data_IF_509796486601
#
_entry.id   IF_509796486601
#
_cell.length_a   1.000
_cell.length_b   1.000
_cell.length_c   1.000
_cell.angle_alpha   90.00
_cell.angle_beta   90.00
_cell.angle_gamma   90.00
#
_symmetry.space_group_name_H-M   'P 1'
#
loop_
_entity.id
_entity.type
_entity.pdbx_description
1 polymer ?
#
# COMPACT_ATOMS: atom_id res chain seq x y z
N UNK A 1 0.52 14.96 69.35
CA UNK A 1 -0.90 14.29 70.10
C UNK A 1 -2.14 14.75 69.85
N UNK A 2 -3.33 14.46 69.53
CA UNK A 2 -4.82 14.73 69.42
C UNK A 2 -4.89 15.80 68.54
N UNK A 3 -5.21 14.79 67.09
CA UNK A 3 -6.87 14.55 66.85
C UNK A 3 -7.86 16.10 66.47
N UNK A 4 -7.95 16.20 65.17
CA UNK A 4 -9.16 15.71 64.28
C UNK A 4 -10.06 16.53 64.61
N UNK A 5 -10.27 16.31 62.93
CA UNK A 5 -11.66 17.06 62.13
C UNK A 5 -11.86 18.43 62.19
N UNK A 6 -12.12 19.16 60.58
CA UNK A 6 -13.19 18.83 59.87
C UNK A 6 -12.86 19.86 58.66
N UNK A 7 -12.63 19.11 57.45
CA UNK A 7 -13.91 18.72 56.36
C UNK A 7 -14.58 19.95 55.80
N UNK A 8 -14.16 20.45 54.26
CA UNK A 8 -14.45 21.30 53.78
C UNK A 8 -14.42 20.86 52.25
N UNK A 9 -15.00 19.21 52.07
CA UNK A 9 -14.72 18.79 50.69
C UNK A 9 -15.48 20.18 49.59
N UNK A 10 -14.67 20.14 48.32
CA UNK A 10 -15.07 21.19 47.49
C UNK A 10 -14.84 20.15 45.88
N UNK A 11 -16.04 19.67 45.90
CA UNK A 11 -16.46 18.19 45.20
C UNK A 11 -16.59 18.60 43.45
N UNK A 12 -15.21 18.45 43.13
CA UNK A 12 -15.07 18.91 41.52
C UNK A 12 -15.33 18.12 40.55
N UNK A 13 -16.93 17.42 40.51
CA UNK A 13 -16.85 16.73 38.70
C UNK A 13 -16.09 17.45 37.97
N UNK A 14 -15.18 16.56 37.33
CA UNK A 14 -14.69 17.46 36.04
C UNK A 14 -14.57 16.08 35.33
N UNK A 15 -15.74 16.04 34.59
CA UNK A 15 -16.01 14.66 34.10
C UNK A 15 -14.54 13.64 33.24
N UNK A 16 -14.11 12.51 33.47
CA UNK A 16 -13.66 11.79 32.29
C UNK A 16 -14.65 11.41 31.45
N UNK A 17 -14.38 12.24 30.24
CA UNK A 17 -14.98 11.82 28.71
C UNK A 17 -13.99 10.64 28.53
N UNK A 18 -14.46 9.33 28.20
CA UNK A 18 -13.87 8.63 27.04
C UNK A 18 -13.72 8.94 25.67
N UNK A 19 -12.09 9.25 25.36
CA UNK A 19 -11.79 9.44 23.94
C UNK A 19 -12.28 8.96 23.27
N UNK A 20 -13.60 9.20 22.46
CA UNK A 20 -14.29 8.70 21.25
C UNK A 20 -13.31 8.05 20.42
N UNK A 21 -13.71 6.60 20.42
CA UNK A 21 -12.87 5.76 19.09
C UNK A 21 -13.01 6.67 17.89
N UNK A 22 -11.89 6.91 17.27
CA UNK A 22 -11.32 7.39 15.95
C UNK A 22 -11.88 6.57 15.45
N UNK A 23 -11.80 6.68 14.04
CA UNK A 23 -12.63 6.13 13.10
C UNK A 23 -11.68 4.37 12.72
N UNK A 24 -12.73 3.49 12.69
CA UNK A 24 -12.22 2.44 12.16
C UNK A 24 -11.25 2.64 11.32
N UNK A 25 -9.92 2.29 10.89
CA UNK A 25 -8.95 2.51 10.44
C UNK A 25 -9.64 0.55 9.81
N UNK A 26 -10.61 0.46 9.27
CA UNK A 26 -10.30 -0.98 8.28
C UNK A 26 -8.63 -1.41 7.87
N UNK A 27 -8.42 -2.12 8.62
CA UNK A 27 -7.65 -3.16 8.70
C UNK A 27 -6.46 -3.21 6.92
N UNK A 28 -5.82 -2.48 6.75
CA UNK A 28 -5.10 -2.24 5.52
C UNK A 28 -4.82 -3.32 5.54
N UNK A 29 -5.33 -4.14 4.51
CA UNK A 29 -4.72 -5.55 4.02
C UNK A 29 -3.29 -4.61 3.23
N UNK A 30 -2.65 -4.64 4.24
CA UNK A 30 -1.33 -4.17 3.63
C UNK A 30 -0.60 -5.57 3.39
N UNK A 31 -0.39 -5.72 1.97
CA UNK A 31 0.52 -7.11 1.33
C UNK A 31 1.30 -7.24 2.14
N UNK A 32 1.71 -8.26 3.11
CA UNK A 32 2.58 -8.64 4.05
C UNK A 32 4.03 -9.11 2.90
N UNK A 33 4.95 -8.27 2.70
CA UNK A 33 5.87 -8.92 1.46
C UNK A 33 6.76 -9.23 2.33
N UNK A 34 6.97 -11.02 1.72
CA UNK A 34 8.02 -11.91 2.93
C UNK A 34 8.97 -11.22 3.04
N UNK A 35 9.81 -11.10 4.21
CA UNK A 35 11.15 -10.98 4.55
C UNK A 35 12.09 -11.75 4.43
N UNK A 36 12.23 -13.38 4.33
CA UNK A 36 12.83 -13.92 3.84
C UNK A 36 12.54 -15.22 2.44
N UNK A 37 13.23 -15.73 2.40
CA UNK A 37 12.69 -17.09 0.94
C UNK A 37 12.31 -17.83 1.87
N UNK A 38 11.94 -18.62 3.09
CA UNK A 38 11.37 -19.61 3.16
C UNK A 38 10.06 -19.03 3.24
N UNK A 39 9.25 -17.81 4.03
CA UNK A 39 8.03 -16.85 4.00
C UNK A 39 8.01 -16.89 2.39
N UNK A 40 8.65 -16.48 1.62
CA UNK A 40 8.70 -16.37 0.22
C UNK A 40 7.85 -17.39 -0.97
N UNK A 41 8.87 -18.92 -0.96
CA UNK A 41 8.73 -19.87 -0.91
C UNK A 41 7.24 -20.62 -0.53
N UNK A 42 6.72 -19.99 0.71
CA UNK A 42 5.88 -20.59 1.28
C UNK A 42 3.94 -19.85 0.41
N UNK A 43 4.18 -18.66 0.08
CA UNK A 43 3.88 -18.18 -1.07
C UNK A 43 3.32 -17.99 -2.07
N UNK A 44 4.46 -18.80 -2.84
CA UNK A 44 4.82 -19.29 -4.22
C UNK A 44 5.72 -18.20 -5.02
N UNK A 45 6.56 -17.33 -4.63
CA UNK A 45 7.12 -16.41 -4.65
C UNK A 45 8.40 -17.08 -5.16
N UNK A 46 9.64 -16.50 -5.30
CA UNK A 46 11.04 -16.75 -5.95
C UNK A 46 12.04 -15.77 -4.94
N UNK A 47 12.49 -15.87 -4.37
CA UNK A 47 14.00 -15.07 -3.42
C UNK A 47 15.33 -15.23 -4.29
N UNK A 48 14.96 -13.80 -5.11
CA UNK A 48 15.68 -13.56 -6.09
C UNK A 48 16.41 -12.40 -6.05
N UNK A 49 17.41 -11.98 -6.19
CA UNK A 49 17.75 -10.32 -6.62
C UNK A 49 16.72 -9.34 -7.38
N UNK A 50 16.96 -8.26 -6.81
CA UNK A 50 16.48 -7.77 -8.18
C UNK A 50 16.94 -6.10 -8.29
N UNK A 51 15.96 -5.60 -9.05
CA UNK A 51 17.27 -4.31 -9.40
C UNK A 51 18.63 -4.57 -9.35
N UNK A 52 19.10 -3.05 -9.76
CA UNK A 52 20.40 -2.87 -10.63
C UNK A 52 21.61 -3.06 -8.94
N UNK A 53 21.08 -2.57 -7.60
CA UNK A 53 22.13 -3.04 -6.25
C UNK A 53 21.54 -4.65 -6.21
N UNK A 54 21.17 -5.30 -6.78
CA UNK A 54 20.84 -6.99 -6.55
C UNK A 54 20.48 -6.77 -5.10
N UNK A 55 19.48 -6.27 -4.37
CA UNK A 55 18.59 -6.65 -3.04
C UNK A 55 17.92 -7.70 -3.32
N UNK A 56 17.95 -8.81 -2.40
CA UNK A 56 17.32 -9.69 -1.79
C UNK A 56 15.97 -9.37 -1.87
N UNK A 57 14.90 -9.66 -2.46
CA UNK A 57 13.67 -9.72 -2.20
C UNK A 57 12.91 -10.85 -3.21
N UNK A 58 11.16 -11.12 -2.18
CA UNK A 58 10.22 -12.26 -2.69
C UNK A 58 9.86 -11.68 -3.83
N UNK A 59 9.73 -12.61 -4.93
CA UNK A 59 9.32 -11.87 -6.42
C UNK A 59 8.01 -12.41 -6.60
N UNK A 60 7.15 -12.44 -6.79
CA UNK A 60 5.59 -13.42 -6.83
C UNK A 60 4.77 -13.02 -7.90
N UNK A 61 4.83 -14.11 -8.92
CA UNK A 61 3.16 -14.06 -9.96
C UNK A 61 2.24 -13.24 -9.55
N UNK A 62 1.68 -12.72 -10.20
CA UNK A 62 0.24 -12.43 -10.23
C UNK A 62 -1.03 -13.25 -10.86
N UNK A 63 -1.56 -13.17 -10.81
CA UNK A 63 -3.22 -14.38 -11.38
C UNK A 63 -3.62 -13.29 -12.57
N UNK A 64 -3.49 -11.93 -12.22
CA UNK A 64 -4.58 -11.17 -13.09
C UNK A 64 -3.37 -10.10 -13.82
N UNK A 65 -2.39 -11.33 -14.32
CA UNK A 65 -1.51 -10.18 -15.59
C UNK A 65 -2.19 -10.17 -16.61
N UNK A 66 -2.01 -8.99 -16.80
CA UNK A 66 -2.30 -8.52 -18.39
C UNK A 66 -3.63 -8.27 -18.60
N UNK A 67 -4.59 -8.23 -17.13
CA UNK A 67 -6.10 -8.05 -17.18
C UNK A 67 -6.00 -6.33 -17.43
N UNK A 68 -7.37 -5.92 -18.41
CA UNK A 68 -7.38 -4.11 -18.38
C UNK A 68 -7.97 -3.96 -17.21
N UNK A 69 -6.76 -2.98 -17.04
CA UNK A 69 -7.47 -2.09 -15.57
C UNK A 69 -7.80 -0.43 -15.79
N UNK A 70 -8.41 0.01 -14.81
CA UNK A 70 -7.79 1.91 -14.87
C UNK A 70 -7.50 2.26 -13.42
N UNK A 71 -7.40 1.62 -12.63
CA UNK A 71 -6.92 1.77 -11.37
C UNK A 71 -6.03 1.03 -10.66
N UNK A 72 -4.81 0.85 -10.17
CA UNK A 72 -4.00 -0.17 -9.56
C UNK A 72 -5.22 -1.00 -8.16
N UNK A 73 -5.98 -0.77 -8.06
CA UNK A 73 -6.65 -1.34 -7.07
C UNK A 73 -7.24 -2.41 -7.24
N UNK A 74 -7.94 -2.25 -8.82
CA UNK A 74 -8.45 -3.58 -9.89
C UNK A 74 -7.09 -4.55 -9.89
N UNK A 75 -5.99 -4.67 -9.44
CA UNK A 75 -4.93 -5.20 -9.70
C UNK A 75 -4.32 -5.97 -8.54
N UNK A 76 -4.11 -7.20 -8.37
CA UNK A 76 -3.24 -8.15 -7.54
C UNK A 76 -1.92 -7.32 -7.45
N UNK A 77 -1.15 -7.10 -8.38
CA UNK A 77 0.37 -6.53 -7.94
C UNK A 77 0.21 -5.04 -7.81
N UNK A 78 -1.23 -4.17 -6.99
CA UNK A 78 -1.59 -2.59 -7.17
C UNK A 78 -0.98 -2.03 -8.20
N UNK A 79 -0.99 -1.86 -9.24
CA UNK A 79 0.22 -1.45 -10.61
C UNK A 79 -0.90 -1.96 -11.45
N UNK A 80 -1.88 -0.91 -11.98
CA UNK A 80 -2.51 -0.89 -13.51
C UNK A 80 -0.97 0.37 -14.35
N UNK A 81 -0.50 -0.41 -15.22
CA UNK A 81 0.48 0.24 -15.77
C UNK A 81 -0.05 0.46 -17.07
N UNK A 82 0.49 1.67 -18.01
CA UNK A 82 0.19 1.91 -19.24
C UNK A 82 1.34 1.18 -19.85
N UNK A 83 0.90 0.29 -21.15
CA UNK A 83 1.54 -0.18 -22.52
C UNK A 83 1.90 0.75 -23.69
N UNK A 84 1.04 2.16 -23.27
CA UNK A 84 1.35 2.62 -25.00
C UNK A 84 2.69 2.99 -25.05
N UNK A 85 3.23 2.91 -26.30
CA UNK A 85 4.21 3.47 -26.71
C UNK A 85 4.83 5.35 -26.81
N UNK A 86 3.79 5.72 -27.14
CA UNK A 86 4.00 7.57 -26.92
C UNK A 86 4.34 7.72 -25.55
N UNK A 87 4.96 8.94 -25.18
CA UNK A 87 4.53 9.69 -24.32
C UNK A 87 3.15 10.54 -24.04
N UNK A 88 2.62 9.27 -22.68
CA UNK A 88 0.56 10.20 -22.43
C UNK A 88 1.24 11.56 -22.77
N UNK A 89 0.90 12.03 -23.24
CA UNK A 89 -0.24 13.24 -23.07
C UNK A 89 -0.77 13.41 -22.09
N UNK A 90 -0.81 14.57 -20.60
CA UNK A 90 -1.18 13.98 -19.66
C UNK A 90 -2.71 14.57 -19.44
N UNK A 91 -3.46 15.11 -20.85
CA UNK A 91 -4.08 15.70 -21.32
C UNK A 91 -5.82 15.35 -20.74
N UNK A 92 -5.95 14.71 -19.81
CA UNK A 92 -6.63 14.23 -19.26
C UNK A 92 -7.92 13.45 -20.04
N UNK A 93 -7.09 12.77 -20.94
CA UNK A 93 -8.05 11.69 -21.74
C UNK A 93 -7.69 9.95 -21.15
N UNK A 94 -8.90 9.47 -21.50
CA UNK A 94 -9.04 8.54 -20.76
C UNK A 94 -8.32 6.90 -21.48
N UNK A 95 -7.45 6.80 -20.20
CA UNK A 95 -6.83 5.78 -20.77
C UNK A 95 -7.04 4.61 -19.68
N UNK A 96 -6.20 3.33 -19.87
CA UNK A 96 -6.54 1.56 -19.17
C UNK A 96 -5.07 1.29 -19.33
N UNK A 97 -4.84 0.65 -18.40
CA UNK A 97 -3.69 -0.08 -18.27
C UNK A 97 -3.63 -1.28 -18.69
N UNK A 98 -3.03 -2.36 -18.02
CA UNK A 98 -2.68 -3.39 -17.95
C UNK A 98 -2.06 -3.97 -16.07
N UNK A 99 -2.46 -4.60 -15.13
CA UNK A 99 -2.08 -5.26 -14.23
C UNK A 99 -0.50 -5.47 -14.43
N UNK A 100 0.27 -5.29 -14.13
CA UNK A 100 1.78 -5.79 -13.44
C UNK A 100 1.49 -7.17 -13.24
N UNK A 101 2.51 -7.75 -13.77
CA UNK A 101 2.86 -9.30 -13.79
C UNK A 101 3.37 -9.83 -12.53
N UNK A 102 4.06 -9.25 -11.87
CA UNK A 102 4.84 -9.49 -10.70
C UNK A 102 5.17 -8.58 -9.86
N UNK A 103 5.11 -8.54 -8.12
CA UNK A 103 5.81 -7.90 -7.36
C UNK A 103 7.34 -7.42 -7.45
N UNK A 104 7.58 -7.67 -8.62
CA UNK A 104 9.27 -6.66 -9.11
C UNK A 104 9.27 -5.22 -9.26
N UNK A 105 9.49 -4.64 -8.32
CA UNK A 105 9.34 -2.81 -8.32
C UNK A 105 10.20 -2.77 -9.40
N UNK A 106 11.03 -3.37 -10.12
CA UNK A 106 12.67 -2.78 -11.10
C UNK A 106 11.98 -2.36 -12.39
N UNK A 107 12.42 -1.14 -13.15
CA UNK A 107 12.34 -0.73 -14.24
C UNK A 107 11.52 1.12 -14.38
N UNK A 108 11.04 1.29 -15.43
CA UNK A 108 10.56 2.38 -15.96
C UNK A 108 9.11 1.89 -16.42
N UNK A 109 8.51 2.83 -15.54
CA UNK A 109 6.66 2.39 -15.96
C UNK A 109 5.86 3.39 -15.80
N UNK A 110 4.75 3.69 -16.19
CA UNK A 110 3.63 4.78 -15.68
C UNK A 110 2.59 4.25 -15.38
N UNK A 111 1.50 4.76 -14.42
CA UNK A 111 0.51 3.80 -13.56
C UNK A 111 -0.80 4.71 -14.39
N UNK A 112 -1.65 3.92 -14.09
CA UNK A 112 -3.26 4.52 -14.70
C UNK A 112 -3.69 4.62 -13.06
N UNK A 113 -4.27 5.54 -12.85
CA UNK A 113 -4.91 5.90 -11.86
C UNK A 113 -6.58 6.29 -12.07
N UNK A 114 -7.36 6.23 -11.48
CA UNK A 114 -8.68 6.63 -11.93
C UNK A 114 -8.89 7.04 -13.40
N UNK A 115 -8.52 5.85 -14.48
CA UNK A 115 -8.29 5.82 -15.63
C UNK A 115 -7.75 7.05 -16.59
N UNK A 116 -6.68 7.72 -15.55
CA UNK A 116 -5.92 8.68 -16.28
C UNK A 116 -4.58 8.38 -16.53
N UNK A 117 -3.87 9.07 -17.00
CA UNK A 117 -2.14 8.61 -16.89
C UNK A 117 -1.49 9.28 -16.36
N UNK A 118 -0.48 8.42 -15.17
CA UNK A 118 0.30 9.75 -14.14
C UNK A 118 1.58 9.66 -14.95
N UNK A 119 2.39 10.64 -13.91
CA UNK A 119 3.99 10.26 -14.17
C UNK A 119 4.46 9.28 -14.40
N UNK A 120 5.51 8.91 -15.36
CA UNK A 120 6.24 7.97 -15.38
C UNK A 120 7.27 7.84 -14.16
N UNK A 121 7.14 6.84 -13.54
CA UNK A 121 7.92 6.09 -12.11
C UNK A 121 9.11 5.65 -12.80
N UNK A 122 10.42 5.27 -11.93
CA UNK A 122 11.52 4.64 -12.42
C UNK A 122 12.35 4.23 -11.18
N UNK A 123 12.14 2.68 -10.63
CA UNK A 123 12.76 2.26 -9.71
C UNK A 123 13.99 1.26 -10.44
N UNK A 124 15.15 1.45 -9.83
CA UNK A 124 16.33 1.05 -9.98
C UNK A 124 16.94 -0.08 -8.65
#
# INVERSE_FOLDING_TARGET
MRHILLLLVTLGLAACNPAESGPTATASNATVIPKDEQTCRAEGGTWRPVCMMGTLACVIEHKDAGKTCRDGDECQSRQCRYEGKERPDMDGRTATGKCHATSDPCGCFTLVEDGKIMGTLCAD
#
